data_IF_268171375418
#
_entry.id   IF_268171375418
#
_cell.length_a   1.000
_cell.length_b   1.000
_cell.length_c   1.000
_cell.angle_alpha   90.00
_cell.angle_beta   90.00
_cell.angle_gamma   90.00
#
_symmetry.space_group_name_H-M   'P 1'
#
loop_
_entity.id
_entity.type
_entity.pdbx_description
1 polymer ?
#
# COMPACT_ATOMS: atom_id res chain seq x y z
N UNK A 1 13.73 -10.03 -18.13
CA UNK A 1 13.79 -11.06 -16.51
C UNK A 1 14.46 -12.28 -17.01
N UNK A 2 15.44 -12.64 -16.20
CA UNK A 2 16.16 -13.91 -16.05
C UNK A 2 15.36 -14.70 -15.95
N UNK A 3 15.53 -15.73 -17.05
CA UNK A 3 14.78 -17.27 -17.21
C UNK A 3 15.64 -17.92 -15.89
N UNK A 4 14.60 -18.56 -15.32
CA UNK A 4 14.66 -19.23 -14.06
C UNK A 4 15.02 -20.73 -14.78
N UNK A 5 16.26 -21.14 -14.93
CA UNK A 5 16.90 -22.28 -15.71
C UNK A 5 16.98 -23.26 -15.17
N UNK A 6 17.72 -22.73 -13.65
CA UNK A 6 18.10 -24.28 -12.44
C UNK A 6 17.72 -23.92 -11.40
N UNK A 7 17.96 -24.94 -10.47
CA UNK A 7 17.50 -24.75 -8.93
C UNK A 7 18.27 -23.51 -8.28
N UNK A 8 19.09 -23.35 -8.76
CA UNK A 8 20.15 -22.10 -7.95
C UNK A 8 19.64 -20.41 -8.46
N UNK A 9 18.95 -20.27 -9.46
CA UNK A 9 18.68 -19.31 -9.89
C UNK A 9 17.12 -19.42 -9.14
N UNK A 10 16.62 -20.48 -9.19
CA UNK A 10 15.58 -20.31 -8.39
C UNK A 10 15.77 -19.63 -7.03
N UNK A 11 16.26 -20.59 -6.14
CA UNK A 11 16.69 -20.19 -4.55
C UNK A 11 16.80 -18.66 -4.61
N UNK A 12 17.68 -18.29 -5.42
CA UNK A 12 17.99 -17.31 -5.48
C UNK A 12 16.98 -15.75 -5.82
N UNK A 13 15.99 -16.07 -7.03
CA UNK A 13 14.85 -15.25 -7.40
C UNK A 13 13.67 -15.68 -6.08
N UNK A 14 13.86 -16.51 -5.55
CA UNK A 14 13.06 -16.58 -4.21
C UNK A 14 13.20 -15.70 -3.21
N UNK A 15 15.20 -15.47 -2.71
CA UNK A 15 15.49 -14.91 -2.00
C UNK A 15 14.86 -13.48 -2.28
N UNK A 16 15.19 -13.01 -3.22
CA UNK A 16 14.92 -11.59 -4.27
C UNK A 16 13.25 -11.65 -3.68
N UNK A 17 12.56 -12.27 -4.19
CA UNK A 17 11.11 -12.32 -3.87
C UNK A 17 10.78 -12.12 -2.39
N UNK A 18 11.63 -12.82 -1.53
CA UNK A 18 11.14 -12.38 0.07
C UNK A 18 11.90 -11.29 0.70
N UNK A 19 12.87 -10.53 0.02
CA UNK A 19 13.60 -8.98 0.35
C UNK A 19 12.08 -8.16 -0.19
N UNK A 20 11.88 -8.27 -0.97
CA UNK A 20 10.45 -7.60 -1.83
C UNK A 20 9.45 -7.63 -0.89
N UNK A 21 8.77 -8.83 -0.33
CA UNK A 21 7.77 -9.21 0.66
C UNK A 21 8.04 -8.09 1.49
N UNK A 22 9.35 -8.30 2.40
CA UNK A 22 9.36 -7.93 3.99
C UNK A 22 9.79 -6.40 3.67
N UNK A 23 10.12 -5.74 2.21
CA UNK A 23 10.37 -4.36 2.25
C UNK A 23 8.66 -3.94 2.12
N UNK A 24 7.45 -4.37 1.01
CA UNK A 24 6.25 -4.14 1.05
C UNK A 24 5.64 -4.21 2.33
N UNK A 25 6.34 -5.33 3.32
CA UNK A 25 5.36 -5.35 4.85
C UNK A 25 5.75 -4.44 5.46
N UNK A 26 7.09 -4.18 5.86
CA UNK A 26 7.02 -2.78 6.38
C UNK A 26 6.49 -1.48 5.86
N UNK A 27 6.64 -0.93 4.82
CA UNK A 27 6.09 -0.01 4.19
C UNK A 27 4.33 0.05 4.67
N UNK A 28 3.78 -1.46 4.34
CA UNK A 28 2.37 -1.65 4.81
C UNK A 28 2.01 -1.03 6.44
N UNK A 29 3.03 -1.86 7.03
CA UNK A 29 2.76 -1.79 8.48
C UNK A 29 3.13 0.20 8.83
N UNK A 30 4.31 0.69 8.23
CA UNK A 30 4.21 2.43 8.78
C UNK A 30 3.19 2.78 7.99
N UNK A 31 2.51 3.04 6.48
CA UNK A 31 1.41 3.39 6.44
C UNK A 31 -0.03 3.11 7.15
N UNK A 32 -0.17 1.85 7.48
CA UNK A 32 -1.37 1.87 8.69
C UNK A 32 -1.18 2.52 9.86
N UNK A 33 0.00 2.20 10.61
CA UNK A 33 0.58 3.50 11.29
C UNK A 33 -0.13 4.91 11.27
N UNK A 34 0.20 5.45 9.85
CA UNK A 34 0.38 6.87 9.65
C UNK A 34 -1.13 7.52 9.19
N UNK A 35 -1.75 6.35 8.67
CA UNK A 35 -3.26 6.28 7.77
C UNK A 35 -4.55 6.68 9.36
N UNK A 36 -3.73 5.71 10.34
CA UNK A 36 -5.11 5.54 11.39
C UNK A 36 -5.55 7.22 12.13
N UNK A 37 -4.26 7.88 12.67
CA UNK A 37 -4.47 9.16 12.96
C UNK A 37 -4.88 10.33 11.81
N UNK A 38 -4.52 10.22 10.79
CA UNK A 38 -5.00 10.93 9.93
C UNK A 38 -6.51 11.27 9.17
N UNK A 39 -7.13 10.30 9.30
CA UNK A 39 -8.89 9.71 9.27
C UNK A 39 -9.55 10.82 10.57
N UNK A 40 -9.13 10.68 11.80
CA UNK A 40 -9.49 11.48 12.93
C UNK A 40 -8.99 12.67 13.05
N UNK A 41 -7.84 13.12 12.31
CA UNK A 41 -7.71 14.68 11.86
C UNK A 41 -8.48 15.14 10.94
N UNK A 42 -8.86 14.56 9.78
CA UNK A 42 -9.76 15.14 8.98
C UNK A 42 -10.93 15.07 8.99
N UNK A 43 -11.66 14.99 9.70
CA UNK A 43 -12.81 15.01 10.49
C UNK A 43 -12.79 16.00 11.17
N UNK A 44 -11.86 16.10 12.19
CA UNK A 44 -11.50 17.33 13.16
C UNK A 44 -11.51 18.63 12.32
N UNK A 45 -10.68 18.29 11.01
CA UNK A 45 -10.36 19.46 10.19
C UNK A 45 -11.42 20.08 9.57
N UNK A 46 -12.64 19.12 9.00
CA UNK A 46 -13.75 19.57 8.82
C UNK A 46 -14.87 20.22 9.89
N UNK A 47 -14.89 20.03 11.13
CA UNK A 47 -15.88 19.78 11.88
C UNK A 47 -15.49 21.62 12.69
N UNK A 48 -14.37 22.07 12.40
CA UNK A 48 -13.88 23.34 12.53
C UNK A 48 -14.79 24.47 12.05
N UNK A 49 -14.91 24.51 11.06
CA UNK A 49 -15.07 25.54 9.51
C UNK A 49 -17.30 25.14 9.94
N UNK A 50 -17.24 24.15 10.22
CA UNK A 50 -18.98 23.57 10.19
C UNK A 50 -19.57 24.35 11.51
N UNK A 51 -18.90 24.63 12.64
CA UNK A 51 -19.25 25.00 14.04
C UNK A 51 -19.19 26.70 13.69
N UNK A 52 -17.91 27.10 13.42
CA UNK A 52 -17.90 28.82 12.94
C UNK A 52 -18.92 29.16 11.53
N UNK A 53 -19.23 28.21 10.87
CA UNK A 53 -20.20 28.64 9.74
C UNK A 53 -21.74 28.72 10.53
N UNK A 54 -22.22 27.61 11.91
CA UNK A 54 -23.66 27.63 12.75
C UNK A 54 -23.34 28.89 13.28
N UNK A 55 -22.00 29.31 13.87
CA UNK A 55 -22.26 30.43 14.48
C UNK A 55 -22.56 31.88 14.30
N UNK A 56 -22.11 31.91 12.77
CA UNK A 56 -21.86 33.56 11.79
C UNK A 56 -23.72 33.16 11.64
N UNK A 57 -24.56 32.08 11.39
CA UNK A 57 -25.88 32.35 11.56
C UNK A 57 -26.75 32.97 12.44
N UNK A 58 -25.85 32.77 13.36
CA UNK A 58 -26.64 33.11 15.06
C UNK A 58 -26.81 34.81 14.82
N UNK A 59 -25.78 35.36 14.28
CA UNK A 59 -25.56 36.98 14.53
C UNK A 59 -25.07 37.79 13.29
N UNK A 60 -26.40 38.69 12.91
CA UNK A 60 -25.70 39.76 11.97
C UNK A 60 -25.33 40.94 12.44
N UNK A 61 -24.06 40.56 12.48
CA UNK A 61 -23.11 41.64 12.13
C UNK A 61 -21.85 41.21 11.42
N UNK A 62 -20.62 42.21 11.90
CA UNK A 62 -19.27 42.71 11.33
C UNK A 62 -18.61 41.07 11.02
N UNK A 63 -19.36 39.94 11.47
CA UNK A 63 -18.85 38.39 11.13
C UNK A 63 -19.03 37.92 9.66
N UNK A 64 -19.69 38.76 9.01
CA UNK A 64 -19.99 38.49 7.59
C UNK A 64 -18.19 38.36 6.90
N UNK A 65 -17.52 39.05 7.04
CA UNK A 65 -15.83 39.53 6.79
C UNK A 65 -15.33 37.61 7.76
N UNK A 66 -15.73 37.48 8.78
CA UNK A 66 -14.85 36.59 8.77
C UNK A 66 -15.43 35.22 8.95
N UNK A 67 -16.82 34.73 7.93
CA UNK A 67 -17.33 33.96 7.49
C UNK A 67 -16.32 33.86 5.42
N UNK A 68 -16.21 34.89 5.22
CA UNK A 68 -15.67 34.39 4.61
C UNK A 68 -13.87 34.45 4.11
N UNK A 69 -13.36 35.07 5.63
CA UNK A 69 -11.75 34.45 5.64
C UNK A 69 -12.25 32.67 5.99
N UNK A 70 -13.29 32.63 6.94
CA UNK A 70 -13.19 31.09 7.51
C UNK A 70 -13.37 30.02 6.27
N UNK A 71 -14.31 30.67 5.34
CA UNK A 71 -14.76 29.54 4.28
C UNK A 71 -13.42 29.64 2.82
N UNK A 72 -12.67 30.96 2.80
CA UNK A 72 -11.41 30.57 1.69
C UNK A 72 -10.00 29.87 2.31
N UNK A 73 -10.15 29.87 3.99
CA UNK A 73 -9.18 29.07 4.42
C UNK A 73 -9.57 27.85 4.48
N UNK A 74 -11.18 27.43 4.90
CA UNK A 74 -11.32 25.99 4.64
C UNK A 74 -11.45 25.89 3.05
N UNK A 75 -11.79 26.22 2.47
CA UNK A 75 -11.87 25.80 0.64
C UNK A 75 -10.26 25.23 0.65
N UNK A 76 -9.00 26.63 0.67
CA UNK A 76 -7.57 26.28 0.51
C UNK A 76 -6.73 24.90 1.20
N UNK A 77 -7.08 24.51 2.47
CA UNK A 77 -6.95 23.33 3.22
C UNK A 77 -7.65 22.23 2.70
N UNK A 78 -8.87 21.90 1.94
CA UNK A 78 -9.42 20.84 1.14
C UNK A 78 -8.77 21.25 0.35
N UNK A 79 -8.85 21.81 -1.00
CA UNK A 79 -7.49 22.07 -1.69
C UNK A 79 -6.20 21.46 -2.01
N UNK A 80 -5.62 21.85 -0.74
CA UNK A 80 -4.13 21.48 -0.14
C UNK A 80 -4.74 20.10 0.19
N UNK A 81 -5.41 19.52 0.38
CA UNK A 81 -5.26 18.23 1.14
C UNK A 81 -6.00 16.97 -0.28
N UNK A 82 -6.64 17.71 -1.38
CA UNK A 82 -6.90 16.99 -2.31
C UNK A 82 -5.74 16.68 -3.09
N UNK A 83 -5.39 18.01 -3.35
CA UNK A 83 -3.89 17.76 -4.24
C UNK A 83 -2.46 16.89 -3.90
N UNK A 84 -2.74 16.70 -2.24
CA UNK A 84 -1.88 15.69 -2.26
C UNK A 84 -2.22 14.46 -1.91
N UNK A 85 -3.48 14.18 -2.29
CA UNK A 85 -4.28 12.88 -2.15
C UNK A 85 -3.88 12.44 -3.91
N UNK A 86 -4.23 13.40 -4.86
CA UNK A 86 -4.50 13.29 -5.70
C UNK A 86 -2.99 13.05 -6.68
N UNK A 87 -2.18 13.88 -6.35
CA UNK A 87 -0.96 14.08 -6.95
C UNK A 87 0.70 13.24 -6.48
N UNK A 88 0.47 12.42 -4.89
CA UNK A 88 1.20 11.89 -4.70
C UNK A 88 0.46 10.70 -3.82
N UNK A 89 -0.62 10.75 -3.12
CA UNK A 89 -1.15 9.18 -2.94
C UNK A 89 -1.50 8.28 -3.55
N UNK A 90 -2.30 8.76 -4.37
CA UNK A 90 -2.78 8.17 -5.85
C UNK A 90 -1.44 7.54 -6.25
N UNK A 91 -0.82 8.28 -6.96
CA UNK A 91 0.00 7.57 -7.81
C UNK A 91 0.80 6.59 -6.93
N UNK A 92 1.47 6.96 -6.48
CA UNK A 92 2.42 5.80 -5.26
C UNK A 92 1.43 4.95 -4.95
N UNK A 93 0.22 4.62 -4.69
CA UNK A 93 -0.78 3.69 -4.45
C UNK A 93 -0.44 2.88 -5.69
N UNK A 94 -0.63 3.52 -6.68
CA UNK A 94 -0.79 2.79 -8.01
C UNK A 94 0.74 1.78 -8.14
N UNK A 95 1.60 2.78 -7.82
CA UNK A 95 3.42 2.09 -8.20
C UNK A 95 3.29 0.88 -7.48
N UNK A 96 3.15 1.32 -6.28
CA UNK A 96 3.19 0.23 -4.93
C UNK A 96 2.27 -1.42 -5.69
N UNK A 97 0.62 -0.75 -6.14
CA UNK A 97 -0.17 -2.06 -6.60
C UNK A 97 0.49 -3.03 -7.46
N UNK A 98 1.12 -2.24 -8.19
CA UNK A 98 1.67 -2.97 -9.47
C UNK A 98 2.69 -3.66 -9.06
N UNK A 99 3.74 -3.16 -8.78
CA UNK A 99 4.95 -3.90 -7.79
C UNK A 99 4.68 -5.13 -7.09
N UNK A 100 3.34 -5.04 -6.33
CA UNK A 100 2.58 -5.99 -5.50
C UNK A 100 2.35 -6.88 -6.85
N UNK A 101 1.51 -6.58 -7.58
CA UNK A 101 1.34 -7.81 -8.66
C UNK A 101 2.17 -8.19 -9.51
N UNK A 102 3.03 -7.67 -9.79
CA UNK A 102 4.35 -7.89 -10.54
C UNK A 102 4.98 -9.26 -9.26
N UNK A 103 4.74 -9.16 -8.33
CA UNK A 103 6.10 -9.74 -7.37
C UNK A 103 4.69 -11.02 -6.85
N UNK A 104 3.73 -11.02 -7.38
CA UNK A 104 3.03 -12.39 -6.98
C UNK A 104 2.74 -13.20 -8.25
N UNK A 105 3.07 -12.53 -9.49
CA UNK A 105 2.77 -13.33 -10.66
C UNK A 105 4.24 -14.11 -10.57
N UNK A 106 5.53 -13.14 -10.05
CA UNK A 106 6.91 -13.99 -10.71
C UNK A 106 6.57 -15.03 -9.57
N UNK A 107 6.08 -15.22 -7.92
CA UNK A 107 6.08 -16.37 -7.43
C UNK A 107 5.19 -17.29 -7.43
N UNK A 108 3.99 -16.55 -8.68
CA UNK A 108 3.23 -18.02 -8.73
C UNK A 108 3.59 -18.59 -9.93
N UNK A 109 4.36 -17.86 -11.21
CA UNK A 109 5.36 -18.61 -12.07
C UNK A 109 6.12 -19.48 -11.48
N UNK A 110 6.92 -19.22 -10.40
CA UNK A 110 8.09 -20.22 -9.42
C UNK A 110 7.13 -21.38 -8.67
N UNK A 111 5.34 -21.09 -8.33
CA UNK A 111 4.87 -22.47 -7.66
C UNK A 111 4.47 -23.27 -8.89
N UNK A 112 4.45 -22.71 -10.01
CA UNK A 112 4.17 -23.67 -11.55
C UNK A 112 5.73 -24.17 -12.13
N UNK A 113 6.81 -23.57 -11.23
CA UNK A 113 8.57 -24.15 -11.55
C UNK A 113 8.68 -25.58 -10.89
N UNK A 114 8.15 -24.98 -9.83
CA UNK A 114 8.95 -25.36 -8.57
C UNK A 114 8.73 -27.17 -8.50
N UNK A 115 8.09 -27.77 -9.20
CA UNK A 115 7.73 -29.39 -9.06
C UNK A 115 8.48 -29.69 -10.51
N UNK A 116 8.74 -29.15 -11.69
CA UNK A 116 10.12 -29.62 -12.94
C UNK A 116 11.09 -29.10 -12.43
N UNK A 117 11.74 -28.26 -11.72
CA UNK A 117 12.95 -28.20 -11.28
C UNK A 117 13.42 -28.81 -10.05
N UNK A 118 12.70 -29.41 -9.24
CA UNK A 118 12.59 -30.28 -8.09
C UNK A 118 13.27 -31.46 -8.25
N UNK A 119 12.36 -31.94 -9.47
CA UNK A 119 12.57 -33.14 -10.11
C UNK A 119 13.82 -33.18 -10.92
N UNK A 120 13.78 -31.78 -11.69
CA UNK A 120 14.91 -32.18 -12.47
C UNK A 120 16.80 -32.03 -11.95
N UNK A 121 16.70 -31.21 -10.98
CA UNK A 121 17.65 -30.72 -10.40
C UNK A 121 18.13 -31.88 -8.80
N UNK A 122 16.88 -32.94 -8.97
CA UNK A 122 16.59 -34.19 -7.82
C UNK A 122 16.69 -33.68 -6.28
N UNK A 123 16.19 -32.74 -5.73
CA UNK A 123 16.08 -31.92 -4.70
C UNK A 123 15.62 -33.05 -3.49
N UNK A 124 16.23 -33.12 -2.43
CA UNK A 124 15.81 -33.94 -1.53
C UNK A 124 14.61 -33.43 -0.57
N UNK A 125 13.70 -34.21 -0.25
CA UNK A 125 12.45 -33.76 0.37
C UNK A 125 12.74 -32.96 1.76
N UNK A 126 13.52 -32.79 1.90
CA UNK A 126 14.14 -31.47 3.35
C UNK A 126 13.77 -30.24 2.62
N UNK A 127 14.59 -29.94 1.31
CA UNK A 127 14.70 -28.88 0.38
C UNK A 127 13.56 -28.39 -0.10
N UNK A 128 12.51 -29.61 -0.48
CA UNK A 128 11.53 -29.07 -1.25
C UNK A 128 10.26 -29.23 -0.01
N UNK A 129 10.56 -29.32 0.89
CA UNK A 129 9.46 -28.90 2.56
C UNK A 129 9.88 -27.27 2.81
N UNK A 130 11.13 -27.14 2.96
CA UNK A 130 11.54 -25.88 3.27
C UNK A 130 11.01 -24.74 2.06
N UNK A 131 10.93 -24.99 0.52
CA UNK A 131 10.77 -24.03 -0.10
C UNK A 131 9.32 -23.86 -0.58
N UNK A 132 8.45 -25.23 -0.33
CA UNK A 132 6.76 -25.13 -0.19
C UNK A 132 6.35 -24.30 0.60
N UNK A 133 6.97 -24.26 2.28
CA UNK A 133 6.71 -23.37 3.37
C UNK A 133 7.26 -21.96 3.11
N UNK A 134 8.02 -21.95 1.97
CA UNK A 134 8.74 -20.48 1.81
C UNK A 134 7.79 -19.85 0.59
N UNK A 135 7.49 -20.70 -0.09
CA UNK A 135 6.51 -20.17 -1.16
C UNK A 135 5.10 -19.74 -0.33
N UNK A 136 4.49 -20.41 0.72
CA UNK A 136 3.17 -20.72 1.22
C UNK A 136 3.06 -19.20 1.73
N UNK A 137 4.65 -18.55 2.63
CA UNK A 137 4.10 -17.40 2.87
C UNK A 137 3.66 -16.32 2.01
N UNK A 138 3.78 -16.31 0.56
CA UNK A 138 3.53 -15.10 -0.70
C UNK A 138 2.10 -15.15 -0.74
N UNK A 139 1.30 -14.06 -0.59
CA UNK A 139 0.04 -14.19 -0.73
C UNK A 139 -0.28 -15.02 -2.32
N UNK A 140 -1.24 -15.37 -2.13
CA UNK A 140 -2.36 -16.24 -3.67
C UNK A 140 -2.75 -14.58 -4.55
N UNK A 141 -2.44 -15.03 -5.94
CA UNK A 141 -3.24 -14.25 -6.92
C UNK A 141 -4.81 -13.92 -6.15
N UNK A 142 -5.36 -12.84 -5.89
CA UNK A 142 -6.63 -12.67 -5.60
C UNK A 142 -6.95 -12.03 -3.76
N UNK A 143 -5.35 -12.59 -3.15
CA UNK A 143 -5.78 -12.30 -1.59
C UNK A 143 -4.80 -11.13 -1.07
N UNK A 144 -5.37 -10.36 -1.75
CA UNK A 144 -4.87 -8.59 -1.09
C UNK A 144 -3.81 -9.11 0.26
N UNK A 145 -2.67 -8.22 0.51
CA UNK A 145 -2.35 -7.99 1.42
C UNK A 145 -2.98 -7.11 3.09
N UNK A 146 -3.88 -7.53 2.99
CA UNK A 146 -4.95 -6.92 3.54
C UNK A 146 -5.11 -7.34 5.00
#
# INVERSE_FOLDING_TARGET
MAAIEDGAAFLRTLADAERRLAGVQALGARRRRVRRPRIASASLAALIPGILAVAAVAGGGPGSLLVAVGLSVAALSLAACVTLLLRIERPLKRRFVAEEQAMIEEVNRMRELFTHIAERDRWEERLKRSVRERLSRFPVDGGSLR
#
